data_IF_544121255894
#
_entry.id   IF_544121255894
#
_cell.length_a   1.000
_cell.length_b   1.000
_cell.length_c   1.000
_cell.angle_alpha   90.00
_cell.angle_beta   90.00
_cell.angle_gamma   90.00
#
_symmetry.space_group_name_H-M   'P 1'
#
loop_
_entity.id
_entity.type
_entity.pdbx_description
1 polymer ?
#
# COMPACT_ATOMS: atom_id res chain seq x y z
N UNK A 1 43.62 26.52 45.13
CA UNK A 1 44.34 25.35 45.60
C UNK A 1 43.40 24.12 45.93
N UNK A 2 43.69 23.41 45.51
CA UNK A 2 43.25 22.16 46.34
C UNK A 2 41.63 21.80 47.22
N UNK A 3 41.11 20.73 45.88
CA UNK A 3 40.88 19.86 46.50
C UNK A 3 40.86 19.12 47.65
N UNK A 4 39.61 18.53 47.92
CA UNK A 4 39.52 16.49 47.68
C UNK A 4 38.47 16.16 48.46
N UNK A 5 37.92 14.83 48.17
CA UNK A 5 37.60 13.55 48.26
C UNK A 5 36.49 13.18 49.77
N UNK A 6 35.86 12.98 49.38
CA UNK A 6 35.44 10.95 48.81
C UNK A 6 34.61 10.56 49.32
N UNK A 7 34.37 9.11 48.36
CA UNK A 7 34.06 7.64 48.64
C UNK A 7 32.88 7.82 49.29
N UNK A 8 31.61 6.65 48.45
CA UNK A 8 31.10 5.38 48.38
C UNK A 8 30.72 4.76 49.41
N UNK A 9 29.31 3.46 49.39
CA UNK A 9 29.52 2.72 48.59
C UNK A 9 28.04 2.18 48.75
N UNK A 10 27.39 1.58 47.29
CA UNK A 10 27.96 0.06 47.05
C UNK A 10 26.84 -0.21 45.91
N UNK A 11 26.98 -0.36 44.73
CA UNK A 11 27.24 -2.04 44.25
C UNK A 11 26.66 -3.07 44.62
N UNK A 12 25.55 -4.03 43.57
CA UNK A 12 25.68 -4.84 43.08
C UNK A 12 24.68 -5.08 41.47
N UNK A 13 24.84 -5.23 40.72
CA UNK A 13 25.51 -5.95 40.22
C UNK A 13 24.51 -7.23 39.10
N UNK A 14 25.12 -6.67 38.22
CA UNK A 14 25.11 -7.50 36.48
C UNK A 14 25.67 -6.97 35.70
N UNK A 15 26.97 -7.49 35.12
CA UNK A 15 27.70 -7.01 34.05
C UNK A 15 27.05 -6.77 32.35
N UNK A 16 27.98 -6.05 31.99
CA UNK A 16 28.07 -5.17 30.62
C UNK A 16 28.17 -6.19 29.92
N UNK A 17 27.06 -6.75 28.69
CA UNK A 17 27.59 -7.10 26.93
C UNK A 17 27.55 -5.58 26.47
N UNK A 18 29.03 -5.26 25.97
CA UNK A 18 29.04 -4.48 25.02
C UNK A 18 28.35 -5.02 23.68
N UNK A 19 27.52 -3.87 22.76
CA UNK A 19 27.79 -4.01 21.88
C UNK A 19 27.29 -2.84 21.09
N UNK A 20 28.61 -1.93 20.76
CA UNK A 20 28.49 -1.02 19.48
C UNK A 20 27.99 -1.29 18.34
N UNK A 21 26.43 -1.65 18.44
CA UNK A 21 26.28 -1.67 17.18
C UNK A 21 25.75 0.07 16.74
N UNK A 22 26.60 -0.01 15.92
CA UNK A 22 26.86 1.94 15.28
C UNK A 22 25.74 2.58 14.83
N UNK A 23 25.51 4.07 14.79
CA UNK A 23 24.60 4.60 14.36
C UNK A 23 24.80 3.66 12.53
N UNK A 24 23.73 3.41 12.25
CA UNK A 24 23.22 2.90 10.77
C UNK A 24 22.02 4.47 11.45
N UNK A 25 22.08 5.19 10.92
CA UNK A 25 21.83 6.39 10.37
C UNK A 25 21.04 5.91 8.60
N UNK A 26 20.48 4.96 8.55
CA UNK A 26 19.75 4.41 7.53
C UNK A 26 18.74 5.60 7.44
N UNK A 27 18.42 5.79 6.17
CA UNK A 27 17.14 6.57 5.86
C UNK A 27 16.39 5.83 6.66
N UNK A 28 15.20 6.83 7.74
CA UNK A 28 14.47 6.01 8.26
C UNK A 28 12.78 5.88 7.29
N UNK A 29 12.41 4.18 7.81
CA UNK A 29 11.63 4.12 6.68
C UNK A 29 10.68 5.28 6.84
N UNK A 30 10.09 5.65 5.74
CA UNK A 30 9.47 6.28 4.79
C UNK A 30 7.70 6.14 5.94
N UNK A 31 8.11 7.03 7.28
CA UNK A 31 6.78 6.53 7.87
C UNK A 31 5.58 6.97 8.22
N UNK A 32 5.14 7.06 7.24
CA UNK A 32 3.86 7.64 6.91
C UNK A 32 2.68 6.31 6.01
N UNK A 33 3.21 5.57 5.28
CA UNK A 33 2.55 4.92 4.40
C UNK A 33 1.97 3.93 5.46
N UNK A 34 0.47 3.18 5.09
CA UNK A 34 -0.65 1.89 6.09
C UNK A 34 0.50 0.51 5.45
N UNK A 35 0.79 -0.21 6.12
CA UNK A 35 1.93 -1.55 6.29
C UNK A 35 1.25 -2.20 5.05
N UNK A 36 1.60 -3.30 4.34
CA UNK A 36 1.18 -4.22 3.33
C UNK A 36 0.08 -4.82 4.02
N UNK A 37 -1.19 -5.01 3.19
CA UNK A 37 -1.70 -6.01 3.72
C UNK A 37 -2.77 -7.28 2.92
N UNK A 38 -2.43 -7.16 1.74
CA UNK A 38 -2.53 -8.48 0.36
C UNK A 38 -2.48 -7.70 -0.46
N UNK A 39 -2.84 -6.44 -0.82
CA UNK A 39 -3.17 -6.21 -2.50
C UNK A 39 -1.37 -6.23 -3.04
N UNK A 40 -0.95 -6.05 -4.37
CA UNK A 40 0.27 -5.78 -4.76
C UNK A 40 0.40 -5.07 -5.95
N UNK A 41 0.71 -3.99 -5.58
CA UNK A 41 1.31 -2.88 -6.78
C UNK A 41 2.10 -3.40 -7.92
N UNK A 42 1.87 -3.27 -9.09
CA UNK A 42 2.99 -3.04 -10.13
C UNK A 42 3.22 -2.02 -10.91
N UNK A 43 4.17 -1.53 -11.16
CA UNK A 43 4.50 -0.06 -12.22
C UNK A 43 5.37 -0.76 -13.40
N UNK A 44 5.29 -0.12 -14.72
CA UNK A 44 5.97 -0.76 -15.70
C UNK A 44 5.93 0.45 -16.31
N UNK A 45 7.00 1.10 -17.31
CA UNK A 45 6.65 1.53 -18.51
C UNK A 45 5.69 1.01 -19.18
N UNK A 46 4.84 1.68 -19.78
CA UNK A 46 4.19 1.48 -21.20
C UNK A 46 4.74 1.23 -22.59
N UNK A 47 4.85 -0.11 -23.18
CA UNK A 47 5.53 -0.38 -23.97
C UNK A 47 5.63 0.29 -25.59
N UNK A 48 3.87 0.47 -24.87
CA UNK A 48 2.81 0.95 -26.49
C UNK A 48 3.11 2.31 -26.24
N UNK A 49 3.26 3.25 -25.11
CA UNK A 49 2.94 4.72 -24.84
C UNK A 49 4.00 4.97 -23.79
N UNK A 50 5.36 5.52 -24.64
CA UNK A 50 6.03 6.13 -23.08
C UNK A 50 5.72 7.62 -22.39
N UNK A 51 4.79 7.82 -23.29
CA UNK A 51 4.60 8.94 -21.88
C UNK A 51 3.68 8.67 -20.62
N UNK A 52 3.41 6.96 -20.68
CA UNK A 52 2.49 6.67 -19.96
C UNK A 52 3.05 5.49 -18.75
N UNK A 53 2.49 5.26 -17.69
CA UNK A 53 3.18 3.90 -16.90
C UNK A 53 1.65 2.90 -16.89
N UNK A 54 2.30 1.56 -17.13
CA UNK A 54 0.62 0.92 -16.47
C UNK A 54 0.95 0.60 -15.14
N UNK A 55 0.59 0.50 -14.58
CA UNK A 55 0.08 0.25 -12.98
C UNK A 55 -0.91 -1.35 -12.60
N UNK A 56 -0.07 -1.58 -12.68
CA UNK A 56 -1.36 -3.46 -12.13
C UNK A 56 -1.60 -3.30 -10.61
N UNK A 57 -2.66 -3.34 -10.13
CA UNK A 57 -3.26 -3.76 -8.75
C UNK A 57 -3.66 -5.26 -8.81
N UNK A 58 -3.21 -6.24 -8.37
CA UNK A 58 -3.81 -7.07 -7.35
C UNK A 58 -3.56 -7.74 -6.69
N UNK A 59 -4.41 -8.69 -5.83
CA UNK A 59 -4.80 -9.31 -4.48
C UNK A 59 -5.69 -10.17 -4.66
N UNK A 60 -5.91 -10.85 -3.20
CA UNK A 60 -6.68 -11.83 -3.18
C UNK A 60 -7.40 -11.36 -1.70
N UNK A 61 -8.79 -11.86 -1.20
CA UNK A 61 -9.34 -11.64 -0.18
C UNK A 61 -9.19 -12.95 0.56
N UNK A 62 -8.83 -13.58 1.00
CA UNK A 62 -8.51 -15.11 1.73
C UNK A 62 -10.38 -15.31 2.08
N UNK A 63 -11.23 -16.21 1.81
CA UNK A 63 -12.36 -16.49 2.48
C UNK A 63 -12.92 -17.16 1.81
N UNK A 64 -13.75 -18.48 1.69
CA UNK A 64 -14.35 -19.69 1.72
C UNK A 64 -14.93 -19.73 -0.04
N UNK A 65 -14.79 -20.17 -0.55
CA UNK A 65 -15.15 -20.01 -2.61
C UNK A 65 -16.36 -19.87 -2.24
N UNK A 66 -17.38 -20.81 -1.42
CA UNK A 66 -18.92 -20.13 -1.25
C UNK A 66 -19.31 -19.00 -1.31
N UNK A 67 -18.49 -18.28 0.34
CA UNK A 67 -18.55 -17.13 0.27
C UNK A 67 -18.11 -16.10 -0.68
N UNK A 68 -17.19 -16.06 -1.62
CA UNK A 68 -16.66 -15.78 -2.32
C UNK A 68 -17.44 -15.66 -3.89
N UNK A 69 -18.41 -17.02 -4.01
CA UNK A 69 -19.50 -16.50 -4.82
C UNK A 69 -20.90 -16.03 -4.41
N UNK A 70 -21.38 -16.10 -2.97
CA UNK A 70 -21.97 -15.58 -2.52
C UNK A 70 -22.06 -14.00 -2.74
N UNK A 71 -20.94 -13.29 -2.47
CA UNK A 71 -20.63 -11.97 -2.31
C UNK A 71 -20.90 -11.69 -4.19
N UNK A 72 -20.33 -11.92 -5.04
CA UNK A 72 -20.14 -12.23 -6.43
C UNK A 72 -21.65 -11.91 -6.73
N UNK A 73 -22.45 -13.00 -6.87
CA UNK A 73 -23.76 -13.26 -7.01
C UNK A 73 -24.67 -12.31 -6.16
N UNK A 74 -24.45 -11.75 -5.43
CA UNK A 74 -25.42 -10.82 -4.61
C UNK A 74 -25.04 -9.32 -4.26
N UNK A 75 -23.58 -9.08 -5.36
CA UNK A 75 -23.12 -7.69 -5.07
C UNK A 75 -23.58 -6.52 -5.75
N UNK A 76 -24.55 -6.70 -6.16
CA UNK A 76 -26.20 -5.23 -6.41
C UNK A 76 -27.15 -5.61 -5.92
N UNK A 77 -27.77 -6.93 -4.74
CA UNK A 77 -28.62 -6.96 -4.79
C UNK A 77 -29.22 -6.81 -3.55
N UNK A 78 -27.90 -5.92 -2.29
CA UNK A 78 -28.26 -5.02 -1.33
C UNK A 78 -28.67 -3.66 -1.28
N UNK A 79 -28.46 -3.08 -0.26
CA UNK A 79 -28.39 -1.36 -0.08
C UNK A 79 -27.59 -0.54 -0.57
N UNK A 80 -26.20 -1.49 -0.58
CA UNK A 80 -25.27 -0.86 -1.98
C UNK A 80 -24.79 -1.37 -2.98
N UNK A 81 -24.38 -0.57 -4.09
CA UNK A 81 -23.66 -1.21 -5.27
C UNK A 81 -22.55 -1.54 -4.88
N UNK A 82 -22.45 -2.88 -4.80
CA UNK A 82 -20.87 -3.98 -4.62
C UNK A 82 -20.12 -3.34 -5.97
N UNK A 83 -18.46 -3.85 -5.32
CA UNK A 83 -17.60 -3.81 -6.44
C UNK A 83 -16.36 -3.77 -5.81
N UNK A 84 -14.87 -3.12 -6.90
CA UNK A 84 -13.55 -2.59 -6.58
C UNK A 84 -13.69 -1.84 -6.56
N UNK A 85 -13.19 -0.94 -5.41
CA UNK A 85 -12.51 0.25 -5.98
C UNK A 85 -10.72 0.32 -5.69
N UNK A 86 -10.21 0.81 -6.44
CA UNK A 86 -8.65 0.86 -6.22
C UNK A 86 -8.36 2.55 -6.53
N UNK A 87 -7.15 2.81 -5.40
CA UNK A 87 -6.83 4.18 -5.24
C UNK A 87 -5.64 4.12 -4.96
N UNK A 88 -4.79 5.03 -5.45
CA UNK A 88 -3.39 4.97 -5.73
C UNK A 88 -3.07 6.34 -4.83
N UNK A 89 -2.16 6.10 -3.66
CA UNK A 89 -1.99 7.49 -3.62
C UNK A 89 -0.25 7.38 -3.41
N UNK A 90 -0.15 8.58 -3.61
CA UNK A 90 1.83 8.95 -3.14
C UNK A 90 1.66 10.39 -2.17
N UNK A 91 3.12 9.78 -1.46
CA UNK A 91 3.02 10.84 -0.09
C UNK A 91 4.03 11.97 -0.27
N UNK A 92 3.30 12.57 0.18
CA UNK A 92 4.13 14.35 0.38
C UNK A 92 4.01 14.26 2.05
N UNK A 93 4.79 13.96 2.90
CA UNK A 93 5.36 14.08 4.18
C UNK A 93 3.64 13.98 4.73
N UNK A 94 3.58 12.79 4.73
CA UNK A 94 1.97 12.64 6.40
C UNK A 94 0.70 13.22 5.83
N UNK A 95 0.14 14.19 4.51
CA UNK A 95 -0.78 14.50 4.76
C UNK A 95 -1.46 13.52 3.59
N UNK A 96 -2.54 12.52 4.56
CA UNK A 96 -4.01 11.73 4.13
C UNK A 96 -4.69 12.52 2.77
N UNK A 97 -4.45 14.64 2.60
CA UNK A 97 -5.12 15.01 1.24
C UNK A 97 -3.98 14.37 0.23
N UNK A 98 -3.00 13.72 0.04
CA UNK A 98 -2.18 13.97 -0.74
C UNK A 98 -2.74 12.88 -1.97
N UNK A 99 -3.24 13.02 -3.27
CA UNK A 99 -3.14 13.20 -4.52
C UNK A 99 -3.81 11.84 -4.61
N UNK A 100 -5.03 12.01 -4.24
CA UNK A 100 -6.16 10.58 -4.96
C UNK A 100 -6.00 10.48 -6.26
N UNK A 101 -5.56 9.35 -6.85
CA UNK A 101 -5.99 9.24 -7.93
C UNK A 101 -7.74 7.87 -7.58
N UNK A 102 -8.69 8.79 -7.60
CA UNK A 102 -9.64 7.04 -7.45
C UNK A 102 -10.33 6.98 -8.78
N UNK A 103 -9.50 5.68 -8.92
CA UNK A 103 -10.19 5.44 -9.94
C UNK A 103 -11.68 4.37 -10.45
N UNK A 104 -12.16 4.74 -11.64
CA UNK A 104 -13.61 4.13 -11.49
C UNK A 104 -13.92 2.78 -11.02
N UNK A 105 -14.98 2.29 -10.36
CA UNK A 105 -15.60 1.47 -9.55
C UNK A 105 -15.27 -0.22 -10.78
N UNK A 106 -14.51 -1.12 -10.53
CA UNK A 106 -14.89 -2.43 -11.39
C UNK A 106 -16.12 -2.85 -10.59
N UNK A 107 -17.14 -2.45 -10.96
CA UNK A 107 -18.90 -2.73 -10.75
C UNK A 107 -18.99 -4.31 -11.24
N UNK A 108 -19.41 -4.85 -10.13
CA UNK A 108 -20.11 -6.66 -10.13
C UNK A 108 -18.17 -7.47 -10.76
N UNK A 109 -18.90 -9.17 -10.80
CA UNK A 109 -17.74 -9.94 -11.65
C UNK A 109 -17.25 -9.35 -12.93
N UNK A 110 -16.03 -9.32 -13.15
CA UNK A 110 -15.46 -9.09 -14.09
C UNK A 110 -14.43 -10.58 -14.39
N UNK A 111 -13.77 -10.30 -15.99
CA UNK A 111 -12.93 -11.26 -16.22
C UNK A 111 -12.78 -11.29 -17.54
N UNK A 112 -11.99 -9.67 -17.96
CA UNK A 112 -11.64 -9.09 -19.26
C UNK A 112 -9.62 -9.22 -18.30
N UNK A 113 -8.97 -8.88 -20.05
CA UNK A 113 -7.87 -8.91 -20.19
C UNK A 113 -7.39 -7.59 -19.38
N UNK A 114 -8.23 -6.13 -19.18
CA UNK A 114 -7.55 -5.41 -18.47
C UNK A 114 -8.02 -5.13 -16.60
N UNK A 115 -8.73 -6.21 -16.06
CA UNK A 115 -9.14 -6.49 -14.89
C UNK A 115 -10.31 -7.87 -15.05
N UNK A 116 -10.14 -8.52 -13.15
CA UNK A 116 -11.21 -9.22 -13.00
C UNK A 116 -11.63 -9.15 -11.72
N UNK A 117 -12.19 -9.45 -10.99
CA UNK A 117 -12.90 -9.87 -9.94
C UNK A 117 -13.64 -11.36 -10.11
N UNK A 118 -13.24 -12.34 -9.46
CA UNK A 118 -13.42 -13.54 -9.63
C UNK A 118 -13.39 -14.70 -8.35
N UNK A 119 -13.90 -15.58 -8.48
CA UNK A 119 -14.21 -16.12 -7.10
C UNK A 119 -13.31 -17.63 -7.47
N UNK A 120 -12.52 -17.70 -6.75
CA UNK A 120 -11.61 -18.98 -6.74
C UNK A 120 -11.53 -19.53 -5.41
N UNK A 121 -10.94 -21.21 -5.35
CA UNK A 121 -10.75 -21.87 -4.19
C UNK A 121 -10.07 -21.43 -3.32
N UNK A 122 -9.47 -20.26 -3.35
CA UNK A 122 -8.56 -19.56 -2.26
C UNK A 122 -9.46 -18.37 -1.54
N UNK A 123 -10.39 -17.71 -2.41
CA UNK A 123 -11.39 -16.38 -2.06
C UNK A 123 -11.47 -15.21 -3.46
N UNK A 124 -11.65 -14.58 -2.58
CA UNK A 124 -12.23 -13.66 -4.00
C UNK A 124 -11.02 -12.77 -4.53
N UNK A 125 -10.87 -13.26 -6.08
CA UNK A 125 -9.59 -12.36 -6.82
C UNK A 125 -9.18 -11.99 -7.40
N UNK A 126 -8.44 -10.85 -7.32
CA UNK A 126 -9.24 -9.41 -8.23
C UNK A 126 -7.52 -8.87 -8.90
N UNK A 127 -8.10 -8.72 -9.87
CA UNK A 127 -6.86 -7.63 -10.50
C UNK A 127 -7.27 -6.86 -11.16
N UNK A 128 -6.92 -5.45 -11.59
CA UNK A 128 -7.04 -4.06 -12.52
C UNK A 128 -5.96 -3.49 -13.35
N UNK A 129 -5.62 -3.54 -14.21
CA UNK A 129 -4.73 -2.63 -15.00
C UNK A 129 -4.92 -1.42 -15.89
N UNK A 130 -4.40 -0.37 -15.23
CA UNK A 130 -4.03 1.32 -15.79
C UNK A 130 -3.34 1.59 -16.23
N UNK A 131 -3.43 2.84 -17.72
CA UNK A 131 -2.66 3.91 -17.63
C UNK A 131 -3.04 4.57 -17.17
N UNK A 132 -1.58 5.29 -16.84
CA UNK A 132 -1.93 6.54 -16.00
C UNK A 132 -0.01 7.33 -16.45
N UNK A 133 -0.95 8.79 -16.83
CA UNK A 133 0.25 9.63 -17.46
C UNK A 133 1.52 9.47 -16.30
N UNK A 134 3.07 9.88 -16.67
CA UNK A 134 3.67 10.08 -15.67
C UNK A 134 4.14 11.18 -14.88
N UNK A 135 3.58 12.21 -15.55
CA UNK A 135 3.30 13.29 -14.99
C UNK A 135 1.96 13.04 -13.51
N UNK A 136 1.32 12.12 -13.26
CA UNK A 136 0.69 11.79 -12.21
C UNK A 136 1.53 11.28 -11.08
N UNK A 137 2.17 10.37 -11.19
CA UNK A 137 3.00 9.76 -9.97
C UNK A 137 4.64 10.60 -9.66
N UNK A 138 4.68 11.60 -10.48
CA UNK A 138 5.93 12.29 -10.43
C UNK A 138 4.73 13.60 -9.19
N UNK A 139 5.50 13.31 -7.89
CA UNK A 139 5.13 14.49 -6.68
C UNK A 139 6.37 15.07 -6.59
N UNK A 140 7.57 15.07 -6.79
CA UNK A 140 8.49 16.23 -6.20
C UNK A 140 8.85 17.42 -7.25
N UNK A 141 8.51 18.05 -6.66
CA UNK A 141 9.54 19.44 -7.52
C UNK A 141 10.86 20.07 -6.80
N UNK A 142 10.84 19.75 -5.19
CA UNK A 142 12.32 19.71 -4.73
C UNK A 142 13.67 19.35 -5.70
N UNK A 143 14.86 19.86 -4.56
CA UNK A 143 16.09 19.47 -5.21
C UNK A 143 16.86 18.75 -4.17
N UNK A 144 16.01 18.09 -3.00
CA UNK A 144 16.56 17.59 -1.71
C UNK A 144 16.08 16.16 -1.80
N UNK A 145 14.48 15.71 -1.94
CA UNK A 145 13.78 14.65 -2.12
C UNK A 145 13.73 14.05 -3.75
N UNK A 146 14.24 12.75 -4.01
CA UNK A 146 14.70 12.77 -5.57
C UNK A 146 13.57 11.03 -5.66
N UNK A 147 12.85 10.77 -4.90
CA UNK A 147 12.22 9.50 -4.78
C UNK A 147 10.47 9.80 -5.14
N UNK A 148 9.90 9.90 -5.86
CA UNK A 148 8.15 9.52 -5.28
C UNK A 148 8.47 8.37 -5.17
N UNK A 149 7.45 8.30 -3.83
CA UNK A 149 6.77 7.09 -3.22
C UNK A 149 5.44 6.85 -3.27
N UNK A 150 4.75 5.69 -3.85
CA UNK A 150 3.65 5.06 -4.54
C UNK A 150 3.00 3.68 -3.76
N UNK A 151 1.76 4.13 -3.34
CA UNK A 151 0.98 2.72 -2.88
C UNK A 151 -0.20 2.34 -3.54
N UNK A 152 -1.05 1.72 -3.29
CA UNK A 152 -2.27 1.20 -3.31
C UNK A 152 -3.05 0.71 -2.78
N UNK A 153 -4.40 1.17 -2.73
CA UNK A 153 -5.36 0.14 -2.18
C UNK A 153 -6.79 -0.34 -2.70
N UNK A 154 -7.08 -1.64 -2.64
CA UNK A 154 -8.25 -1.94 -3.12
C UNK A 154 -9.03 -2.19 -2.10
N UNK A 155 -10.35 -1.53 -2.34
CA UNK A 155 -11.40 -2.00 -1.78
C UNK A 155 -12.54 -2.61 -2.59
N UNK A 156 -12.71 -3.98 -1.45
CA UNK A 156 -13.67 -4.24 -1.95
C UNK A 156 -14.96 -4.13 -1.19
N UNK A 157 -16.26 -3.27 -1.77
CA UNK A 157 -17.32 -3.17 -1.18
C UNK A 157 -18.56 -4.26 -1.58
N UNK A 158 -19.21 -4.59 -0.50
CA UNK A 158 -19.80 -6.03 -0.40
C UNK A 158 -21.59 -4.88 -0.63
N UNK A 159 -22.50 -6.09 -1.02
CA UNK A 159 -23.75 -5.46 -1.03
C UNK A 159 -25.05 -5.09 0.22
N UNK A 160 -24.02 -5.04 1.49
CA UNK A 160 -24.20 -4.30 2.45
C UNK A 160 -23.59 -3.23 3.02
N UNK A 161 -22.80 -2.99 2.06
CA UNK A 161 -22.02 -1.77 2.09
C UNK A 161 -20.66 -1.87 3.29
N UNK A 162 -20.28 -2.99 3.50
CA UNK A 162 -19.44 -3.00 3.99
C UNK A 162 -17.91 -3.44 3.36
N UNK A 163 -16.91 -2.75 3.91
CA UNK A 163 -15.35 -2.36 2.80
C UNK A 163 -14.61 -3.00 3.43
N UNK A 164 -13.85 -3.42 2.71
CA UNK A 164 -12.66 -4.66 2.92
C UNK A 164 -11.47 -3.99 2.34
N UNK A 165 -10.41 -3.76 2.89
CA UNK A 165 -9.24 -2.89 2.23
C UNK A 165 -8.22 -4.02 2.43
N UNK A 166 -7.31 -3.45 0.95
CA UNK A 166 -5.79 -4.63 0.96
C UNK A 166 -4.85 -3.60 0.52
N UNK A 167 -4.13 -3.40 1.33
CA UNK A 167 -2.63 -2.54 0.88
C UNK A 167 -1.45 -2.73 0.05
N UNK A 168 -1.11 -2.32 -0.99
CA UNK A 168 0.11 -2.69 -1.69
C UNK A 168 1.21 -2.15 -1.22
N UNK A 169 2.22 -3.40 -0.92
CA UNK A 169 3.80 -2.40 -0.32
C UNK A 169 3.79 -0.71 -1.22
N UNK A 170 4.59 -0.19 -0.53
CA UNK A 170 5.40 0.75 -1.00
C UNK A 170 6.13 0.64 -2.23
N UNK A 171 6.35 1.40 -3.51
CA UNK A 171 7.46 1.45 -4.53
C UNK A 171 7.61 2.63 -4.60
N UNK A 172 8.96 3.06 -4.58
CA UNK A 172 9.70 4.10 -4.05
C UNK A 172 10.98 4.06 -5.55
N UNK A 173 10.95 5.15 -6.35
CA UNK A 173 11.69 5.51 -7.64
C UNK A 173 11.16 7.33 -8.15
N UNK A 174 11.84 7.13 -9.51
CA UNK A 174 12.01 8.54 -10.43
C UNK A 174 11.12 7.82 -11.24
N UNK A 175 9.68 8.25 -11.37
CA UNK A 175 8.61 8.25 -11.92
C UNK A 175 8.19 9.34 -13.17
#
# INVERSE_FOLDING_TARGET
MKARKAVAWMTSGAAAVGTAFGLMTGPAPASAAPGPTGATLHIIQDPQNQGNYLLAILGRFPMPQADAVGFLNNINNGDCQGGMNYYVFGDDEGNEDARYIHFKPVLGAHDNPDGYLKATSQGLEYRTQIQLRKSFLNEDSGVLDDNDEIYAQAHFKDSDCKIRIQTSQVITGLF
#
